data_IF_237291857132
#
_entry.id   IF_237291857132
#
_cell.length_a   1.000
_cell.length_b   1.000
_cell.length_c   1.000
_cell.angle_alpha   90.00
_cell.angle_beta   90.00
_cell.angle_gamma   90.00
#
_symmetry.space_group_name_H-M   'P 1'
#
loop_
_entity.id
_entity.type
_entity.pdbx_description
1 polymer ?
#
# COMPACT_ATOMS: atom_id res chain seq x y z
N UNK A 1 1.90 23.59 8.82
CA UNK A 1 3.29 23.68 8.59
C UNK A 1 3.38 25.19 7.75
N UNK A 2 4.59 26.02 8.07
CA UNK A 2 4.69 27.14 7.41
C UNK A 2 5.55 28.17 7.08
N UNK A 3 6.68 27.15 7.34
CA UNK A 3 8.23 27.61 6.78
C UNK A 3 8.48 26.63 5.95
N UNK A 4 8.86 27.54 4.74
CA UNK A 4 9.72 26.26 3.65
C UNK A 4 11.25 26.64 3.34
N UNK A 5 11.77 25.20 3.50
CA UNK A 5 12.93 25.01 3.32
C UNK A 5 13.68 25.24 2.52
N UNK A 6 14.53 26.35 2.19
CA UNK A 6 15.75 27.19 0.88
C UNK A 6 16.48 26.16 0.00
N UNK A 7 16.36 25.20 0.69
CA UNK A 7 17.39 23.97 0.10
C UNK A 7 16.78 22.86 -0.76
N UNK A 8 15.31 23.01 -0.43
CA UNK A 8 14.70 21.48 -0.79
C UNK A 8 13.40 21.87 -1.07
N UNK A 9 12.84 22.94 -0.55
CA UNK A 9 11.33 22.93 -0.93
C UNK A 9 10.46 22.61 0.30
N UNK A 10 10.62 21.94 1.11
CA UNK A 10 10.22 21.07 1.82
C UNK A 10 9.45 22.11 2.95
N UNK A 11 7.86 21.62 3.78
CA UNK A 11 7.21 22.68 4.34
C UNK A 11 7.51 21.79 5.30
N UNK A 12 7.70 22.75 6.60
CA UNK A 12 8.46 22.92 7.84
C UNK A 12 7.06 23.15 9.31
N UNK A 13 7.35 22.87 10.01
CA UNK A 13 6.91 23.54 11.41
C UNK A 13 7.64 24.42 12.21
N UNK A 14 7.02 25.32 12.66
CA UNK A 14 7.68 26.03 13.28
C UNK A 14 8.32 25.89 14.51
N UNK A 15 9.90 26.23 14.86
CA UNK A 15 10.64 25.35 15.81
C UNK A 15 11.13 23.98 15.63
N UNK A 16 10.73 23.61 14.22
CA UNK A 16 11.85 22.48 13.84
C UNK A 16 13.30 22.79 13.45
N UNK A 17 13.56 21.74 13.74
CA UNK A 17 15.42 22.00 13.76
C UNK A 17 15.53 22.19 12.18
N UNK A 18 16.69 23.04 12.26
CA UNK A 18 17.08 23.91 10.70
C UNK A 18 17.61 22.03 9.40
N UNK A 19 18.13 21.30 10.41
CA UNK A 19 18.52 19.68 9.50
C UNK A 19 17.22 18.87 9.19
N UNK A 20 16.34 18.90 9.72
CA UNK A 20 15.32 18.01 9.41
C UNK A 20 14.68 17.19 8.25
N UNK A 21 15.04 18.37 7.43
CA UNK A 21 14.55 17.80 5.88
C UNK A 21 15.18 17.34 4.76
N UNK A 22 16.57 18.58 5.08
CA UNK A 22 17.70 18.11 3.80
C UNK A 22 18.73 18.52 4.60
N UNK A 23 19.21 18.16 6.00
CA UNK A 23 20.10 18.28 6.69
C UNK A 23 20.58 19.29 6.36
N UNK A 24 20.29 20.72 5.95
CA UNK A 24 20.98 22.23 6.04
C UNK A 24 21.38 22.30 4.69
N UNK A 25 20.73 21.43 3.46
CA UNK A 25 21.10 21.13 2.23
C UNK A 25 21.97 20.09 1.92
N UNK A 26 22.32 19.56 2.66
CA UNK A 26 23.73 18.21 2.52
C UNK A 26 23.15 16.87 2.29
N UNK A 27 21.76 17.03 2.26
CA UNK A 27 20.86 15.88 1.44
C UNK A 27 20.34 16.13 0.40
N UNK A 28 20.61 15.69 -0.64
CA UNK A 28 19.64 15.63 -2.05
C UNK A 28 18.78 14.60 -2.01
N UNK A 29 17.95 14.57 -1.74
CA UNK A 29 16.28 13.99 -1.80
C UNK A 29 16.10 13.79 -3.24
N UNK A 30 15.75 13.06 -3.92
CA UNK A 30 14.96 11.97 -5.73
C UNK A 30 13.47 12.77 -5.48
N UNK A 31 13.59 13.68 -6.20
CA UNK A 31 12.28 13.93 -7.16
C UNK A 31 11.20 12.81 -6.48
N UNK A 32 9.71 13.22 -5.86
CA UNK A 32 9.00 11.85 -5.99
C UNK A 32 8.48 11.75 -7.31
N UNK A 33 8.63 10.74 -7.59
CA UNK A 33 7.48 9.50 -9.14
C UNK A 33 6.26 9.91 -8.75
N UNK A 34 5.86 10.87 -9.84
CA UNK A 34 4.46 10.68 -9.91
C UNK A 34 3.48 8.70 -9.62
N UNK A 35 2.98 8.88 -8.52
CA UNK A 35 1.88 7.29 -8.78
C UNK A 35 1.28 7.03 -10.23
N UNK A 36 1.48 5.96 -10.55
CA UNK A 36 1.02 5.16 -11.81
C UNK A 36 -0.81 5.90 -11.81
N UNK A 37 -1.40 5.73 -13.14
CA UNK A 37 -2.94 5.23 -13.00
C UNK A 37 -3.37 4.02 -12.69
N UNK A 38 -4.56 3.99 -12.14
CA UNK A 38 -5.53 4.66 -11.70
C UNK A 38 -5.07 6.15 -10.26
N UNK A 39 -3.94 5.65 -9.41
CA UNK A 39 -3.91 6.50 -8.29
C UNK A 39 -3.56 7.82 -8.41
N UNK A 40 -2.43 8.29 -9.54
CA UNK A 40 -2.45 9.66 -9.80
C UNK A 40 -3.56 10.49 -10.22
N UNK A 41 -4.66 9.91 -10.49
CA UNK A 41 -6.22 10.26 -10.89
C UNK A 41 -6.85 10.67 -9.53
N UNK A 42 -6.81 8.95 -8.56
CA UNK A 42 -7.83 9.29 -7.40
C UNK A 42 -6.89 9.97 -5.98
N UNK A 43 -5.45 10.66 -6.29
CA UNK A 43 -5.13 11.51 -5.79
C UNK A 43 -5.43 12.45 -5.63
N UNK A 44 -5.75 13.20 -7.14
CA UNK A 44 -5.79 15.06 -7.23
C UNK A 44 -6.60 15.30 -6.53
N UNK A 45 -7.62 14.67 -5.64
CA UNK A 45 -8.87 15.50 -5.11
C UNK A 45 -10.18 16.54 -5.91
N UNK A 46 -9.72 16.54 -7.38
CA UNK A 46 -10.21 17.35 -8.01
C UNK A 46 -11.90 16.64 -8.62
N UNK A 47 -12.01 15.33 -8.69
CA UNK A 47 -13.00 14.99 -9.02
C UNK A 47 -14.20 14.31 -7.96
N UNK A 48 -15.22 14.44 -7.91
CA UNK A 48 -16.26 13.80 -7.22
C UNK A 48 -15.49 12.10 -6.60
N UNK A 49 -14.90 11.47 -7.50
CA UNK A 49 -14.25 10.17 -7.48
C UNK A 49 -13.09 10.39 -6.63
N UNK A 50 -12.26 11.32 -7.04
CA UNK A 50 -10.74 11.45 -5.85
C UNK A 50 -11.35 11.90 -4.42
N UNK A 51 -12.10 12.57 -4.20
CA UNK A 51 -12.83 12.86 -3.45
C UNK A 51 -13.14 11.83 -2.36
N UNK A 52 -13.94 11.29 -2.75
CA UNK A 52 -14.44 9.85 -2.28
C UNK A 52 -13.51 9.29 -1.80
N UNK A 53 -12.63 8.82 -3.00
CA UNK A 53 -11.23 7.70 -2.45
C UNK A 53 -10.44 8.35 -1.43
N UNK A 54 -10.02 9.38 -1.29
CA UNK A 54 -9.35 10.26 -0.31
C UNK A 54 -10.06 10.30 1.00
N UNK A 55 -11.27 10.56 0.76
CA UNK A 55 -12.35 10.40 2.50
C UNK A 55 -12.51 9.05 3.06
N UNK A 56 -12.45 8.11 2.02
CA UNK A 56 -12.07 6.60 2.36
C UNK A 56 -10.91 5.69 2.17
N UNK A 57 -9.97 6.44 1.53
CA UNK A 57 -8.24 6.04 1.51
C UNK A 57 -8.22 4.65 2.68
N UNK A 58 -8.47 5.46 3.89
CA UNK A 58 -7.77 4.11 5.10
C UNK A 58 -9.03 2.88 5.02
N UNK A 59 -10.20 2.60 4.49
CA UNK A 59 -10.99 1.50 3.93
C UNK A 59 -10.63 0.82 3.25
N UNK A 60 -10.03 1.67 2.08
CA UNK A 60 -9.62 0.81 0.36
C UNK A 60 -8.05 0.16 0.92
N UNK A 61 -7.72 0.70 1.93
CA UNK A 61 -6.15 0.30 2.39
C UNK A 61 -6.02 -0.97 2.99
N UNK A 62 -7.56 -0.91 4.10
CA UNK A 62 -7.52 -2.00 4.77
C UNK A 62 -8.61 -3.01 4.18
N UNK A 63 -9.06 -3.08 3.12
CA UNK A 63 -9.65 -3.69 2.17
C UNK A 63 -8.46 -4.74 1.77
N UNK A 64 -7.64 -3.83 1.71
CA UNK A 64 -6.47 -4.63 0.38
C UNK A 64 -5.25 -5.04 1.41
N UNK A 65 -5.27 -4.96 2.72
CA UNK A 65 -4.64 -4.96 3.85
C UNK A 65 -4.05 -6.80 3.84
N UNK A 66 -5.79 -7.72 3.42
CA UNK A 66 -5.82 -8.63 3.94
C UNK A 66 -4.87 -9.26 2.69
N UNK A 67 -3.53 -9.67 2.98
CA UNK A 67 -2.70 -10.21 2.08
C UNK A 67 -3.05 -11.95 2.56
N UNK A 68 -3.59 -12.69 1.22
CA UNK A 68 -3.67 -13.75 1.39
C UNK A 68 -2.70 -14.56 1.31
N UNK A 69 -2.83 -15.74 1.63
CA UNK A 69 -0.78 -16.40 1.79
C UNK A 69 -1.29 -17.28 0.68
N UNK A 70 -0.49 -17.39 0.14
CA UNK A 70 -0.50 -18.58 -1.29
C UNK A 70 0.84 -19.43 -0.96
N UNK A 71 0.53 -20.56 -1.11
CA UNK A 71 1.78 -21.59 -0.52
C UNK A 71 2.07 -22.16 -1.73
N UNK A 72 3.45 -23.06 -2.33
CA UNK A 72 3.76 -24.26 -3.31
C UNK A 72 3.29 -25.22 -3.59
N UNK A 73 2.74 -25.78 -2.33
CA UNK A 73 2.15 -26.80 -2.58
C UNK A 73 0.95 -27.39 -0.89
N UNK A 74 -0.41 -27.40 -0.85
CA UNK A 74 -0.95 -28.17 0.05
C UNK A 74 -0.96 -29.35 0.16
N UNK A 75 -0.93 -29.57 1.21
CA UNK A 75 -0.66 -31.85 1.52
C UNK A 75 -1.84 -31.36 1.82
N UNK A 76 -2.74 -32.53 1.38
CA UNK A 76 -4.30 -33.03 1.59
C UNK A 76 -3.95 -34.40 2.14
N UNK A 77 -4.67 -34.91 3.08
CA UNK A 77 -4.84 -36.19 3.54
C UNK A 77 -6.74 -36.49 3.76
N UNK A 78 -6.19 -37.84 3.39
CA UNK A 78 -7.82 -37.95 3.94
C UNK A 78 -8.32 -38.32 4.61
N UNK A 79 -9.63 -37.86 4.94
CA UNK A 79 -10.35 -38.07 6.07
C UNK A 79 -10.26 -36.54 7.27
N UNK A 80 -10.61 -36.57 8.15
CA UNK A 80 -11.07 -35.03 8.82
C UNK A 80 -9.56 -34.79 9.07
N UNK A 81 -9.54 -33.55 8.93
CA UNK A 81 -7.71 -32.61 9.34
C UNK A 81 -8.59 -31.15 9.73
N UNK A 82 -8.38 -30.48 10.20
CA UNK A 82 -8.68 -29.62 11.18
C UNK A 82 -7.41 -28.40 10.98
N UNK A 83 -6.40 -28.75 10.16
CA UNK A 83 -5.23 -28.20 9.82
C UNK A 83 -4.71 -28.36 8.77
N UNK A 84 -4.40 -27.09 7.54
CA UNK A 84 -3.92 -27.45 6.81
C UNK A 84 -2.57 -27.22 7.02
N UNK A 85 -1.84 -28.17 5.67
CA UNK A 85 -0.33 -28.85 5.90
C UNK A 85 0.06 -27.92 4.63
N UNK A 86 1.34 -27.25 4.67
CA UNK A 86 2.32 -26.66 3.82
C UNK A 86 3.60 -27.24 3.09
N UNK A 87 3.50 -27.24 1.91
CA UNK A 87 5.70 -28.34 1.47
C UNK A 87 5.81 -26.91 1.04
N UNK A 88 6.75 -26.69 1.31
CA UNK A 88 7.59 -25.63 0.47
C UNK A 88 7.65 -23.93 1.75
N UNK A 89 7.32 -22.50 0.82
CA UNK A 89 7.43 -21.59 0.69
C UNK A 89 6.06 -21.49 0.93
N UNK A 90 5.69 -20.21 2.08
CA UNK A 90 4.73 -19.57 2.23
C UNK A 90 4.72 -18.01 1.86
N UNK A 91 3.78 -17.41 1.04
CA UNK A 91 4.06 -16.48 0.23
C UNK A 91 3.07 -15.43 0.37
N UNK A 92 2.91 -13.90 1.26
CA UNK A 92 1.71 -12.87 0.43
C UNK A 92 1.53 -13.02 -0.75
N UNK A 93 -0.11 -12.90 -1.10
CA UNK A 93 -0.10 -12.88 -2.23
C UNK A 93 -1.35 -11.71 -2.40
N UNK A 94 -1.04 -10.42 -3.21
CA UNK A 94 -2.08 -9.71 -3.18
C UNK A 94 -3.16 -10.32 -4.04
N UNK A 95 -4.43 -10.83 -3.95
CA UNK A 95 -5.22 -11.06 -4.50
C UNK A 95 -6.37 -10.08 -4.93
N UNK A 96 -7.22 -10.43 -6.14
CA UNK A 96 -8.49 -9.76 -6.16
C UNK A 96 -9.48 -10.18 -5.04
N UNK A 97 -10.31 -9.43 -4.59
CA UNK A 97 -11.43 -9.63 -4.07
C UNK A 97 -12.45 -10.08 -4.31
N UNK A 98 -12.39 -10.54 -5.72
CA UNK A 98 -13.45 -11.18 -5.96
C UNK A 98 -12.47 -12.27 -6.76
N UNK A 99 -13.13 -14.11 -7.19
CA UNK A 99 -12.59 -14.51 -7.88
C UNK A 99 -12.41 -14.31 -9.84
N UNK A 100 -11.57 -13.83 -10.18
CA UNK A 100 -11.95 -14.17 -11.46
C UNK A 100 -12.77 -15.05 -12.04
N UNK A 101 -13.46 -14.96 -13.51
CA UNK A 101 -14.54 -15.91 -14.00
C UNK A 101 -14.14 -17.17 -14.41
N UNK A 102 -14.52 -18.07 -13.69
CA UNK A 102 -14.43 -19.88 -13.72
C UNK A 102 -13.56 -20.04 -12.59
N UNK A 103 -13.04 -19.18 -11.67
CA UNK A 103 -11.77 -19.31 -10.63
C UNK A 103 -12.42 -19.62 -9.76
N UNK A 104 -12.23 -20.36 -8.56
CA UNK A 104 -12.63 -20.96 -7.31
C UNK A 104 -11.98 -19.58 -6.59
N UNK A 105 -13.36 -19.08 -5.41
CA UNK A 105 -12.58 -18.43 -4.36
C UNK A 105 -11.43 -19.19 -3.59
N UNK A 106 -10.06 -18.72 -3.62
CA UNK A 106 -9.01 -18.90 -2.96
C UNK A 106 -8.43 -18.05 -2.28
N UNK A 107 -9.67 -17.66 -0.94
CA UNK A 107 -9.23 -17.44 -0.13
C UNK A 107 -8.80 -17.69 1.42
N UNK A 108 -7.64 -17.12 1.60
CA UNK A 108 -6.84 -17.86 2.79
C UNK A 108 -5.94 -16.52 3.23
#
# INVERSE_FOLDING_TARGET
MSVTCEHCEAKKWKGEAPGMCCNRGKVQLPRLIDPPEPLRTLDSAESPMSKHFLTNIRRYNSCFQMTSFGTTKEIRESGYMPTFKVQGQVYHRIRSLYPLPNEETKFL
#
